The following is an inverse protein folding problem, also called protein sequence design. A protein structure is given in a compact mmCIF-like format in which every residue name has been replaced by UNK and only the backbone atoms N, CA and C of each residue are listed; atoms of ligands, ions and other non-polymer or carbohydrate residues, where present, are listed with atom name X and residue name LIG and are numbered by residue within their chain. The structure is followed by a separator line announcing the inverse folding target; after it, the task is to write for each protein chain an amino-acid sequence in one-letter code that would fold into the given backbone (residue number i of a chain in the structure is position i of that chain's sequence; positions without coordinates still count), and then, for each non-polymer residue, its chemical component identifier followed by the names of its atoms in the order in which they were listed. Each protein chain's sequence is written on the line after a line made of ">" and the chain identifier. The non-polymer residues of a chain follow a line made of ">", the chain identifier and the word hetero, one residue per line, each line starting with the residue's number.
data_IF_272135404628
#
_entry.id   IF_272135404628
#
_cell.length_a   1.000
_cell.length_b   1.000
_cell.length_c   1.000
_cell.angle_alpha   90.00
_cell.angle_beta   90.00
_cell.angle_gamma   90.00
#
_symmetry.space_group_name_H-M   'P 1'
#
loop_
_entity.id
_entity.type
_entity.pdbx_description
1 polymer ?
#
# COMPACT_ATOMS: atom_id res chain seq x y z
N UNK A 1 -0.27 30.64 -49.47
CA UNK A 1 0.30 29.42 -48.88
C UNK A 1 1.90 29.83 -48.36
N UNK A 2 1.63 30.43 -47.89
CA UNK A 2 2.74 30.54 -46.63
C UNK A 2 3.28 31.19 -45.30
N UNK A 3 2.10 30.35 -44.31
CA UNK A 3 1.84 30.41 -42.88
C UNK A 3 1.63 29.21 -42.23
N UNK A 4 2.16 28.30 -42.65
CA UNK A 4 2.12 27.00 -41.90
C UNK A 4 3.45 26.57 -41.21
N UNK A 5 4.54 27.22 -41.60
CA UNK A 5 5.58 26.94 -41.24
C UNK A 5 6.61 27.55 -39.39
N UNK A 6 6.12 28.68 -39.10
CA UNK A 6 6.39 29.51 -38.48
C UNK A 6 6.32 29.06 -36.95
N UNK A 7 4.89 28.47 -37.06
CA UNK A 7 4.58 27.84 -35.23
C UNK A 7 5.39 26.76 -34.90
N UNK A 8 6.09 25.78 -35.71
CA UNK A 8 6.90 24.56 -35.10
C UNK A 8 8.13 24.93 -34.51
N UNK A 9 9.06 26.28 -34.95
CA UNK A 9 10.06 26.96 -34.46
C UNK A 9 9.93 27.54 -33.11
N UNK A 10 9.09 27.99 -33.12
CA UNK A 10 8.89 28.97 -31.73
C UNK A 10 8.63 27.83 -30.77
N UNK A 11 7.93 26.70 -31.12
CA UNK A 11 7.83 25.58 -30.03
C UNK A 11 8.62 24.74 -29.45
N UNK A 12 9.98 24.61 -30.77
CA UNK A 12 11.33 24.19 -29.56
C UNK A 12 11.93 25.25 -29.34
N UNK A 13 11.86 26.51 -29.47
CA UNK A 13 12.58 27.82 -28.78
C UNK A 13 12.23 27.70 -27.14
N UNK A 14 11.09 27.53 -27.22
CA UNK A 14 10.41 27.51 -25.76
C UNK A 14 11.06 26.44 -24.93
N UNK A 15 11.21 25.50 -25.21
CA UNK A 15 11.84 23.79 -24.50
C UNK A 15 13.09 23.73 -24.24
N UNK A 16 14.24 24.35 -25.03
CA UNK A 16 15.40 24.87 -24.39
C UNK A 16 15.88 25.56 -23.43
N UNK A 17 15.20 26.46 -23.10
CA UNK A 17 15.31 27.69 -22.04
C UNK A 17 14.69 27.19 -20.68
N UNK A 18 14.43 26.15 -20.59
CA UNK A 18 13.49 25.36 -18.81
C UNK A 18 14.73 24.67 -18.36
N UNK A 19 15.70 24.10 -19.20
CA UNK A 19 16.73 23.20 -18.51
C UNK A 19 17.74 24.14 -17.40
N UNK A 20 18.06 25.30 -17.57
CA UNK A 20 19.35 26.27 -16.98
C UNK A 20 18.65 26.35 -15.41
N UNK A 21 18.11 26.01 -14.84
CA UNK A 21 17.72 26.48 -13.51
C UNK A 21 17.43 25.10 -11.89
N UNK A 22 18.41 24.47 -12.25
CA UNK A 22 18.44 23.52 -11.21
C UNK A 22 20.13 23.53 -10.62
N UNK A 23 20.81 24.67 -10.06
CA UNK A 23 21.64 24.71 -9.35
C UNK A 23 21.01 24.55 -7.37
N UNK A 24 21.45 23.31 -6.81
CA UNK A 24 21.28 23.02 -5.59
C UNK A 24 21.40 21.84 -5.27
N UNK A 25 22.99 22.23 -4.50
CA UNK A 25 23.70 20.77 -3.79
C UNK A 25 23.54 20.34 -2.61
N UNK A 26 22.95 19.14 -2.54
CA UNK A 26 23.63 18.14 -1.66
C UNK A 26 24.50 17.07 -1.99
N UNK A 27 25.63 17.26 -0.91
CA UNK A 27 26.62 16.47 -1.19
C UNK A 27 26.23 15.40 -0.21
N UNK A 28 25.28 14.46 -0.46
CA UNK A 28 25.60 12.90 -0.33
C UNK A 28 26.17 12.11 -1.29
N UNK A 29 27.78 12.25 -1.38
CA UNK A 29 28.29 11.10 -1.79
C UNK A 29 28.04 10.02 -1.16
N UNK A 30 27.12 8.89 -1.36
CA UNK A 30 26.70 7.75 -0.77
C UNK A 30 28.15 7.06 -1.81
N UNK A 31 29.02 6.74 -1.57
CA UNK A 31 30.16 5.55 -1.65
C UNK A 31 29.18 4.22 -2.42
N UNK A 32 29.52 3.43 -3.38
CA UNK A 32 28.84 2.46 -3.20
C UNK A 32 29.92 1.33 -2.23
N UNK A 33 29.55 0.93 -1.32
CA UNK A 33 30.38 0.34 -0.53
C UNK A 33 30.53 -1.12 -1.21
N UNK A 34 31.54 -1.46 -1.84
CA UNK A 34 31.41 -2.97 -2.59
C UNK A 34 31.54 -3.95 -1.40
N UNK A 35 30.39 -4.58 -1.77
CA UNK A 35 29.98 -5.98 -1.05
C UNK A 35 31.17 -6.91 -0.86
N UNK A 36 31.53 -6.94 0.01
CA UNK A 36 32.64 -8.20 0.10
C UNK A 36 31.98 -9.87 -0.25
N UNK A 37 32.48 -10.29 -1.00
CA UNK A 37 32.02 -11.53 -1.88
C UNK A 37 31.91 -12.57 -0.71
N UNK A 38 30.52 -13.07 0.17
CA UNK A 38 30.62 -14.19 1.02
C UNK A 38 31.86 -15.04 1.28
N UNK A 39 32.96 -15.03 2.08
CA UNK A 39 33.61 -16.05 2.46
C UNK A 39 33.24 -17.35 3.21
N UNK A 40 32.55 -17.86 1.89
CA UNK A 40 32.31 -19.48 2.13
C UNK A 40 33.41 -20.02 3.26
N UNK A 41 33.19 -20.23 4.21
CA UNK A 41 33.69 -21.07 5.52
C UNK A 41 33.58 -21.42 6.87
N UNK A 42 31.98 -21.47 6.85
CA UNK A 42 31.65 -21.94 8.79
C UNK A 42 31.10 -22.79 8.75
N UNK A 43 31.30 -23.95 9.18
CA UNK A 43 30.72 -25.49 9.45
C UNK A 43 29.23 -24.96 9.77
N UNK A 44 28.31 -25.49 8.89
CA UNK A 44 26.34 -25.12 9.71
C UNK A 44 26.37 -25.83 10.90
N UNK A 45 26.90 -25.01 12.37
CA UNK A 45 26.09 -25.75 13.28
C UNK A 45 24.45 -25.31 13.40
N UNK A 46 23.60 -26.20 13.13
CA UNK A 46 22.28 -26.63 13.44
C UNK A 46 21.88 -25.69 14.23
N UNK A 47 21.10 -24.31 14.63
CA UNK A 47 20.40 -24.12 15.09
C UNK A 47 19.27 -25.39 15.80
N UNK A 48 20.02 -26.43 17.10
CA UNK A 48 18.49 -26.49 17.77
C UNK A 48 17.48 -25.22 17.72
N UNK A 49 16.49 -25.71 17.14
CA UNK A 49 15.27 -24.81 17.38
C UNK A 49 14.67 -25.57 18.14
N UNK A 50 15.11 -24.97 19.60
CA UNK A 50 14.20 -24.91 20.96
C UNK A 50 12.95 -24.04 20.25
N UNK A 51 12.03 -25.06 19.95
CA UNK A 51 10.51 -23.94 19.82
C UNK A 51 10.68 -22.97 20.56
N UNK A 52 10.29 -21.67 20.09
CA UNK A 52 9.60 -20.37 21.42
C UNK A 52 8.55 -20.95 21.65
N UNK A 53 8.35 -21.24 22.89
CA UNK A 53 7.49 -21.85 23.85
C UNK A 53 6.47 -20.70 23.58
N UNK A 54 4.97 -21.35 23.26
CA UNK A 54 3.87 -20.61 23.31
C UNK A 54 3.70 -19.88 24.21
N UNK A 55 3.39 -18.42 24.48
CA UNK A 55 2.78 -18.42 25.66
C UNK A 55 1.34 -18.66 25.58
N UNK A 56 1.33 -19.17 26.76
CA UNK A 56 -0.31 -19.81 27.28
C UNK A 56 -1.04 -18.78 27.55
N UNK A 57 -1.32 -18.51 26.27
CA UNK A 57 -2.77 -17.27 27.05
C UNK A 57 -3.54 -17.86 28.14
N UNK A 58 -3.24 -17.65 29.39
CA UNK A 58 -4.70 -18.34 30.45
C UNK A 58 -5.34 -17.27 30.35
N UNK A 59 -6.21 -17.56 29.36
CA UNK A 59 -7.91 -16.67 29.44
C UNK A 59 -8.97 -17.30 30.20
N UNK A 60 -8.55 -16.71 31.55
CA UNK A 60 -10.58 -16.85 31.99
C UNK A 60 -11.08 -16.03 31.50
N UNK A 61 -11.70 -15.54 30.56
CA UNK A 61 -12.46 -14.30 29.97
C UNK A 61 -13.95 -15.65 29.72
N UNK A 62 -14.70 -15.38 30.43
CA UNK A 62 -16.13 -16.01 30.15
C UNK A 62 -16.42 -15.39 28.87
N UNK A 63 -17.19 -15.92 28.09
CA UNK A 63 -17.10 -15.93 26.24
C UNK A 63 -17.97 -14.89 26.54
N UNK A 64 -18.24 -14.49 25.80
CA UNK A 64 -19.63 -12.71 25.48
C UNK A 64 -20.99 -13.67 25.62
N UNK A 65 -21.53 -13.15 27.01
CA UNK A 65 -23.09 -13.99 26.30
C UNK A 65 -24.11 -13.29 25.99
N UNK A 66 -23.94 -13.82 24.37
CA UNK A 66 -24.98 -13.48 23.33
C UNK A 66 -26.18 -13.53 23.64
N UNK A 67 -26.32 -11.81 24.13
CA UNK A 67 -28.07 -11.90 24.67
C UNK A 67 -28.63 -12.01 23.29
N UNK A 68 -29.83 -13.27 22.66
CA UNK A 68 -30.00 -13.28 21.68
C UNK A 68 -31.42 -12.09 21.84
N UNK A 69 -31.33 -10.93 20.57
CA UNK A 69 -31.92 -9.89 20.63
C UNK A 69 -33.47 -10.70 20.01
N UNK A 70 -34.69 -9.95 19.62
CA UNK A 70 -36.03 -10.51 19.15
C UNK A 70 -35.31 -10.66 17.95
N UNK A 71 -36.12 -11.78 17.34
CA UNK A 71 -35.86 -12.41 15.59
C UNK A 71 -36.48 -11.11 14.86
N UNK A 72 -35.38 -10.87 14.23
CA UNK A 72 -35.87 -10.13 13.43
C UNK A 72 -36.29 -10.65 11.85
N UNK A 73 -37.61 -9.42 12.00
CA UNK A 73 -38.38 -9.80 10.75
C UNK A 73 -37.54 -10.13 9.58
N UNK A 74 -37.54 -11.20 8.37
CA UNK A 74 -36.40 -11.49 7.50
C UNK A 74 -36.82 -10.02 6.55
N UNK A 75 -35.99 -8.96 6.50
CA UNK A 75 -35.85 -8.06 4.94
C UNK A 75 -35.86 -8.87 3.93
N UNK A 76 -36.79 -8.92 3.33
CA UNK A 76 -37.18 -9.34 1.94
C UNK A 76 -35.70 -8.94 1.21
N UNK A 77 -34.86 -9.52 1.03
CA UNK A 77 -33.48 -9.70 -0.07
C UNK A 77 -33.87 -10.08 -0.92
N UNK A 78 -33.74 -9.12 -1.49
CA UNK A 78 -33.90 -8.71 -3.09
C UNK A 78 -33.25 -9.94 -3.75
N UNK A 79 -33.63 -10.79 -4.35
CA UNK A 79 -33.41 -12.62 -4.55
C UNK A 79 -32.38 -11.88 -5.28
N UNK A 80 -30.85 -12.55 -5.18
CA UNK A 80 -29.70 -12.65 -5.77
C UNK A 80 -28.77 -10.70 -5.96
N UNK A 81 -28.87 -10.19 -4.81
CA UNK A 81 -27.83 -9.43 -5.62
C UNK A 81 -26.59 -9.21 -5.57
N UNK A 82 -26.03 -10.53 -5.42
CA UNK A 82 -24.90 -11.41 -5.70
C UNK A 82 -24.70 -11.80 -7.15
N UNK A 83 -25.50 -12.16 -7.65
CA UNK A 83 -25.91 -12.67 -8.65
C UNK A 83 -25.40 -11.87 -10.02
N UNK A 84 -24.31 -12.06 -10.74
CA UNK A 84 -24.08 -10.60 -11.51
C UNK A 84 -23.11 -9.72 -10.71
N UNK A 85 -22.97 -9.55 -9.65
CA UNK A 85 -22.23 -8.14 -8.99
C UNK A 85 -20.75 -8.88 -9.17
N UNK A 86 -20.14 -7.45 -9.45
CA UNK A 86 -18.88 -7.63 -9.14
C UNK A 86 -18.05 -7.28 -8.02
N UNK A 87 -17.70 -7.78 -7.55
CA UNK A 87 -16.65 -7.92 -5.80
C UNK A 87 -15.26 -7.12 -5.96
N UNK A 88 -15.03 -6.65 -5.38
CA UNK A 88 -13.75 -5.77 -4.93
C UNK A 88 -12.58 -6.34 -3.44
N UNK A 89 -11.94 -7.15 -3.97
CA UNK A 89 -10.90 -7.10 -3.01
C UNK A 89 -9.53 -6.02 -2.51
N UNK A 90 -9.84 -5.37 -1.44
CA UNK A 90 -9.19 -4.76 -1.23
C UNK A 90 -8.30 -4.89 0.27
N UNK A 91 -7.37 -4.59 0.23
CA UNK A 91 -5.90 -4.79 0.93
C UNK A 91 -5.79 -3.82 1.93
N UNK A 92 -6.13 -3.64 2.73
CA UNK A 92 -6.29 -2.23 3.39
C UNK A 92 -4.51 -1.60 4.01
N UNK A 93 -4.08 -2.13 4.47
CA UNK A 93 -2.77 -1.79 5.01
C UNK A 93 -1.88 -1.61 3.84
N UNK A 94 -2.44 -1.43 1.77
CA UNK A 94 -1.67 -1.12 1.08
C UNK A 94 -2.58 -0.05 0.08
N UNK A 95 -3.73 0.02 1.16
CA UNK A 95 -5.00 0.76 0.05
C UNK A 95 -4.34 2.44 0.42
N UNK A 96 -5.20 3.20 1.50
CA UNK A 96 -4.82 4.51 1.64
C UNK A 96 -4.12 4.92 3.10
N UNK A 97 -3.23 5.48 3.31
CA UNK A 97 -2.55 5.95 4.30
C UNK A 97 -3.22 7.50 4.91
N UNK A 98 -4.36 7.34 6.27
CA UNK A 98 -4.96 8.72 6.37
C UNK A 98 -4.28 9.91 7.27
N UNK A 99 -3.54 8.61 8.09
CA UNK A 99 -3.10 9.68 9.22
C UNK A 99 -1.05 9.63 9.57
N UNK A 100 -0.91 9.63 7.90
CA UNK A 100 0.72 9.33 7.66
C UNK A 100 1.60 8.54 8.22
N UNK A 101 1.44 7.14 8.81
CA UNK A 101 1.87 6.36 9.36
C UNK A 101 2.38 5.06 8.66
N UNK A 102 2.30 5.54 7.61
CA UNK A 102 2.71 4.26 6.30
C UNK A 102 1.58 3.32 6.34
N UNK A 103 0.81 2.86 6.48
CA UNK A 103 0.16 1.83 6.92
C UNK A 103 -1.20 2.50 6.59
N UNK A 104 -1.80 1.83 5.68
CA UNK A 104 -3.42 2.00 4.84
C UNK A 104 -4.54 1.45 6.54
N UNK A 105 -5.14 2.43 6.34
CA UNK A 105 -6.18 2.13 7.43
C UNK A 105 -7.54 2.23 6.94
N UNK A 106 -8.66 2.16 8.02
CA UNK A 106 -10.43 1.97 7.42
C UNK A 106 -10.72 3.33 7.20
N UNK A 107 -10.47 4.36 8.04
CA UNK A 107 -10.56 5.78 7.56
C UNK A 107 -10.24 6.32 6.07
N UNK A 108 -8.86 5.53 5.59
CA UNK A 108 -8.41 5.89 4.30
C UNK A 108 -9.41 5.46 3.03
N UNK A 109 -10.01 3.63 3.75
CA UNK A 109 -10.89 3.33 2.56
C UNK A 109 -12.50 4.63 2.82
N UNK A 110 -12.70 5.00 3.92
CA UNK A 110 -13.91 5.90 3.62
C UNK A 110 -13.92 6.58 3.11
N UNK A 111 -12.45 7.63 3.20
CA UNK A 111 -12.28 8.77 1.97
C UNK A 111 -12.09 8.45 0.85
N UNK A 112 -12.19 7.08 -0.02
CA UNK A 112 -11.45 6.93 -1.44
C UNK A 112 -12.90 5.87 -1.89
N UNK A 113 -13.61 6.07 -1.31
CA UNK A 113 -15.09 4.93 -1.28
C UNK A 113 -15.32 5.59 -2.86
N UNK A 114 -15.17 6.98 -2.70
CA UNK A 114 -15.85 7.20 -4.53
C UNK A 114 -14.99 6.98 -6.24
N UNK A 115 -13.74 6.51 -5.49
CA UNK A 115 -13.02 6.01 -6.77
C UNK A 115 -13.20 4.66 -6.37
N UNK A 116 -14.19 3.59 -6.19
CA UNK A 116 -14.88 2.30 -6.35
C UNK A 116 -16.20 2.36 -7.26
N UNK A 117 -16.77 2.91 -6.77
CA UNK A 117 -18.19 3.67 -7.24
C UNK A 117 -18.61 4.27 -8.27
#
# INVERSE_FOLDING_TARGET
>A
MKHASSFRIFALALCVLAFAGCAGGNSNSVQPSSAPAPSANAPAEAPTAAAPATPTRNLPTPAPTITVGPTATPFPLAAGWWDGAVCYEIFVRSFYDSNGDGIGDLNGIAQKLDYIN
#
